data_IF_956433702118
#
_entry.id   IF_956433702118
#
_cell.length_a   1.000
_cell.length_b   1.000
_cell.length_c   1.000
_cell.angle_alpha   90.00
_cell.angle_beta   90.00
_cell.angle_gamma   90.00
#
_symmetry.space_group_name_H-M   'P 1'
#
loop_
_entity.id
_entity.type
_entity.pdbx_description
1 polymer ?
#
# COMPACT_ATOMS: atom_id res chain seq x y z
N UNK A 1 2.67 -38.10 -67.48
CA UNK A 1 3.83 -37.52 -65.58
C UNK A 1 4.24 -36.40 -65.02
N UNK A 2 2.80 -35.46 -65.53
CA UNK A 2 3.42 -34.16 -65.14
C UNK A 2 2.49 -32.92 -64.04
N UNK A 3 1.59 -33.56 -63.17
CA UNK A 3 0.36 -33.23 -62.44
C UNK A 3 1.07 -33.54 -60.29
N UNK A 4 2.50 -34.43 -60.18
CA UNK A 4 2.76 -34.46 -59.17
C UNK A 4 3.39 -33.67 -58.12
N UNK A 5 3.83 -32.57 -58.89
CA UNK A 5 5.11 -31.76 -58.80
C UNK A 5 3.95 -30.10 -58.00
N UNK A 6 2.98 -30.60 -58.44
CA UNK A 6 2.11 -28.90 -58.25
C UNK A 6 1.27 -29.35 -56.51
N UNK A 7 1.06 -29.98 -56.30
CA UNK A 7 0.71 -30.44 -55.13
C UNK A 7 1.34 -30.32 -53.94
N UNK A 8 2.86 -30.53 -54.05
CA UNK A 8 3.79 -30.37 -52.87
C UNK A 8 3.88 -28.82 -52.32
N UNK A 9 3.57 -27.97 -53.47
CA UNK A 9 4.44 -26.77 -53.04
C UNK A 9 2.82 -25.89 -52.47
N UNK A 10 1.75 -26.51 -52.71
CA UNK A 10 0.55 -25.80 -51.89
C UNK A 10 0.33 -26.31 -50.31
N UNK A 11 0.99 -27.52 -49.70
CA UNK A 11 0.80 -27.81 -48.46
C UNK A 11 2.25 -27.10 -47.52
N UNK A 12 3.24 -26.82 -48.26
CA UNK A 12 4.10 -26.04 -47.25
C UNK A 12 3.78 -25.06 -47.30
N UNK A 13 3.09 -23.94 -48.48
CA UNK A 13 2.28 -22.54 -47.67
C UNK A 13 1.53 -22.78 -46.89
N UNK A 14 0.90 -23.58 -46.60
CA UNK A 14 -0.52 -23.84 -45.55
C UNK A 14 0.13 -24.25 -44.14
N UNK A 15 1.34 -24.71 -44.11
CA UNK A 15 2.35 -24.95 -42.83
C UNK A 15 2.55 -23.53 -42.20
N UNK A 16 3.08 -22.71 -43.12
CA UNK A 16 4.07 -21.50 -43.15
C UNK A 16 3.05 -20.70 -42.37
N UNK A 17 1.87 -20.31 -42.24
CA UNK A 17 0.47 -19.59 -41.40
C UNK A 17 0.06 -19.51 -40.55
N UNK A 18 0.88 -21.00 -39.89
CA UNK A 18 -0.13 -21.43 -38.69
C UNK A 18 0.78 -20.99 -37.41
N UNK A 19 2.03 -20.75 -38.02
CA UNK A 19 3.46 -20.10 -36.88
C UNK A 19 3.32 -18.49 -36.99
N UNK A 20 2.74 -17.45 -37.58
CA UNK A 20 3.01 -15.92 -37.32
C UNK A 20 1.63 -15.78 -36.24
N UNK A 21 0.94 -16.20 -35.99
CA UNK A 21 0.00 -15.79 -35.24
C UNK A 21 -0.51 -16.07 -33.87
N UNK A 22 1.08 -16.29 -32.92
CA UNK A 22 1.06 -16.42 -31.76
C UNK A 22 1.99 -15.94 -30.95
N UNK A 23 2.27 -14.60 -31.70
CA UNK A 23 3.20 -13.87 -30.88
C UNK A 23 2.17 -12.58 -30.81
N UNK A 24 1.22 -12.92 -30.26
CA UNK A 24 0.77 -11.50 -29.31
C UNK A 24 2.03 -11.16 -28.37
N UNK A 25 2.04 -10.34 -29.10
CA UNK A 25 3.45 -9.50 -27.71
C UNK A 25 2.89 -9.15 -26.39
N UNK A 26 3.43 -10.25 -25.87
CA UNK A 26 2.62 -10.09 -24.35
C UNK A 26 3.40 -8.48 -23.95
N UNK A 27 2.06 -7.84 -23.50
CA UNK A 27 1.99 -6.39 -23.74
C UNK A 27 2.83 -6.34 -21.88
N UNK A 28 4.48 -5.86 -22.16
CA UNK A 28 5.01 -5.58 -21.25
C UNK A 28 4.34 -5.10 -19.67
N UNK A 29 3.70 -5.95 -19.14
CA UNK A 29 3.02 -5.36 -17.48
C UNK A 29 3.91 -4.23 -16.87
N UNK A 30 4.08 -3.24 -17.02
CA UNK A 30 4.69 -2.04 -16.29
C UNK A 30 4.65 -1.65 -14.57
N UNK A 31 5.21 -1.02 -14.18
CA UNK A 31 5.43 -0.71 -12.38
C UNK A 31 4.14 -0.18 -12.55
N UNK A 32 4.00 1.09 -13.55
CA UNK A 32 2.85 2.09 -13.66
C UNK A 32 1.64 1.48 -14.15
N UNK A 33 1.49 0.21 -14.85
CA UNK A 33 0.20 -0.76 -14.87
C UNK A 33 -0.62 -1.08 -13.98
N UNK A 34 0.58 -1.93 -13.18
CA UNK A 34 0.51 -2.46 -11.77
C UNK A 34 -0.28 -1.35 -10.91
N UNK A 35 0.24 -0.35 -10.60
CA UNK A 35 -0.23 0.48 -9.55
C UNK A 35 -1.24 0.88 -10.25
N UNK A 36 -1.28 1.36 -11.64
CA UNK A 36 -2.68 2.33 -11.91
C UNK A 36 -4.55 1.27 -11.82
N UNK A 37 -4.13 -0.04 -11.41
CA UNK A 37 -5.00 -1.26 -11.49
C UNK A 37 -5.10 -1.03 -10.08
N UNK A 38 -3.88 -1.17 -8.81
CA UNK A 38 -4.38 -1.17 -7.69
C UNK A 38 -5.04 -0.15 -7.01
N UNK A 39 -4.33 1.75 -7.96
CA UNK A 39 -5.73 2.74 -7.48
C UNK A 39 -7.17 2.39 -8.49
N UNK A 40 -7.51 2.07 -9.70
CA UNK A 40 -8.80 1.43 -9.60
C UNK A 40 -9.82 1.24 -9.13
N UNK A 41 -9.06 0.48 -7.89
CA UNK A 41 -9.52 -0.55 -7.17
C UNK A 41 -9.82 0.54 -6.19
N UNK A 42 -8.89 1.25 -5.33
CA UNK A 42 -8.82 1.84 -3.93
C UNK A 42 -9.98 3.18 -4.53
N UNK A 43 -9.93 3.99 -5.78
CA UNK A 43 -10.61 4.42 -6.16
C UNK A 43 -12.17 4.66 -5.87
N UNK A 44 -12.49 2.51 -5.99
CA UNK A 44 -13.79 2.62 -5.73
C UNK A 44 -14.35 3.03 -4.18
N UNK A 45 -13.69 3.18 -3.60
CA UNK A 45 -13.79 3.67 -1.80
C UNK A 45 -14.06 5.77 -2.34
N UNK A 46 -15.11 6.14 -2.06
CA UNK A 46 -15.50 7.97 -2.23
C UNK A 46 -14.99 8.51 -0.88
N UNK A 47 -15.71 7.50 0.09
CA UNK A 47 -15.51 7.80 1.79
C UNK A 47 -15.73 6.59 2.73
N UNK A 48 -14.99 6.59 3.62
CA UNK A 48 -15.32 5.38 4.44
C UNK A 48 -15.40 6.26 5.56
N UNK A 49 -15.98 5.83 6.64
CA UNK A 49 -15.71 5.38 8.09
C UNK A 49 -16.09 4.28 8.80
N UNK A 50 -14.41 3.83 10.03
CA UNK A 50 -15.02 2.98 10.60
C UNK A 50 -14.82 2.90 12.05
N UNK A 51 -15.35 2.29 13.50
CA UNK A 51 -14.28 2.15 14.49
C UNK A 51 -12.84 1.40 14.45
N UNK A 52 -12.37 1.70 15.26
CA UNK A 52 -10.66 1.25 14.93
C UNK A 52 -10.23 1.06 16.57
N UNK A 53 -9.85 -0.24 16.15
CA UNK A 53 -8.71 -0.84 17.59
C UNK A 53 -7.12 -0.76 17.03
N UNK A 54 -6.38 -0.09 17.76
CA UNK A 54 -5.30 0.01 17.57
C UNK A 54 -4.28 -0.85 18.92
N UNK A 55 -4.07 -2.16 18.27
CA UNK A 55 -3.05 -2.33 19.43
C UNK A 55 -1.45 -2.74 18.91
N UNK A 56 -0.71 -2.16 19.84
CA UNK A 56 0.96 -1.77 20.02
C UNK A 56 1.93 -2.10 20.72
N UNK A 57 2.99 -2.45 20.67
CA UNK A 57 3.71 -3.30 21.74
C UNK A 57 5.30 -2.13 20.87
N UNK A 58 5.71 -2.10 21.75
CA UNK A 58 7.16 -0.91 21.43
C UNK A 58 8.78 -1.58 22.21
N UNK A 59 9.54 -2.22 21.68
CA UNK A 59 10.51 -3.11 22.22
C UNK A 59 11.75 -2.52 22.42
N UNK A 60 11.72 -1.92 23.66
CA UNK A 60 12.77 -1.40 24.03
C UNK A 60 13.84 -1.82 25.30
N UNK A 61 14.66 -2.36 25.03
CA UNK A 61 15.74 -2.74 25.71
C UNK A 61 15.27 -4.03 26.54
N UNK A 62 14.20 -4.54 26.13
CA UNK A 62 13.32 -6.02 26.82
C UNK A 62 12.27 -5.80 27.46
N UNK A 63 11.87 -4.43 27.95
CA UNK A 63 10.73 -3.98 28.13
C UNK A 63 9.98 -4.46 27.23
N UNK A 64 8.51 -4.41 27.34
CA UNK A 64 7.53 -4.90 26.27
C UNK A 64 6.15 -4.37 27.36
N UNK A 65 5.51 -3.27 26.33
CA UNK A 65 3.93 -3.51 27.15
C UNK A 65 3.23 -3.08 25.76
N UNK A 66 2.38 -4.14 26.23
CA UNK A 66 1.00 -4.31 24.71
C UNK A 66 -0.13 -2.96 24.93
N UNK A 67 -0.27 -2.29 24.03
CA UNK A 67 -0.87 -1.20 24.30
C UNK A 67 -2.28 -1.00 23.89
N UNK A 68 -3.63 -1.15 24.00
CA UNK A 68 -4.27 -1.23 23.11
C UNK A 68 -5.84 0.29 22.97
N UNK A 69 -5.54 0.90 21.89
CA UNK A 69 -6.57 2.23 21.83
C UNK A 69 -7.58 1.88 20.80
N UNK A 70 -8.76 2.27 21.25
CA UNK A 70 -9.61 2.58 20.24
C UNK A 70 -10.08 3.81 19.81
N UNK A 71 -10.95 3.80 18.78
CA UNK A 71 -11.55 4.91 17.75
C UNK A 71 -11.96 4.91 16.86
N UNK A 72 -12.19 6.03 16.05
CA UNK A 72 -12.47 6.14 15.05
C UNK A 72 -11.42 6.58 13.66
N UNK A 73 -12.05 6.16 12.75
CA UNK A 73 -11.18 6.52 11.40
C UNK A 73 -12.06 6.96 10.29
N UNK A 74 -11.99 7.65 9.71
CA UNK A 74 -12.47 8.41 8.49
C UNK A 74 -11.45 8.40 7.33
N UNK A 75 -12.07 8.01 5.79
CA UNK A 75 -11.52 8.13 4.72
C UNK A 75 -12.40 8.97 3.88
N UNK A 76 -11.55 10.10 3.07
CA UNK A 76 -12.63 10.28 1.55
C UNK A 76 -11.41 10.62 0.81
N UNK A 77 -11.80 10.04 -0.52
CA UNK A 77 -10.88 10.08 -1.45
C UNK A 77 -10.59 11.34 -2.01
N UNK A 78 -8.92 11.75 -3.01
CA UNK A 78 -8.25 10.64 -3.06
C UNK A 78 -7.35 10.39 -1.69
N UNK A 79 -6.89 11.15 -0.83
CA UNK A 79 -6.14 10.75 0.01
C UNK A 79 -6.23 11.60 1.19
N UNK A 80 -7.34 12.14 2.02
CA UNK A 80 -7.63 12.55 3.02
C UNK A 80 -8.26 11.74 3.84
N UNK A 81 -7.32 11.17 4.96
CA UNK A 81 -7.49 10.67 6.43
C UNK A 81 -7.74 11.39 7.47
N UNK A 82 -8.84 11.57 8.06
CA UNK A 82 -9.03 11.89 9.65
C UNK A 82 -9.36 10.42 10.87
N UNK A 83 -8.48 10.45 11.42
CA UNK A 83 -8.28 9.35 12.84
C UNK A 83 -7.89 9.93 14.30
N UNK A 84 -8.86 9.32 15.06
CA UNK A 84 -9.19 10.13 16.71
C UNK A 84 -8.77 8.60 17.52
N UNK A 85 -8.05 8.98 17.84
CA UNK A 85 -7.75 7.55 19.01
C UNK A 85 -6.95 8.18 20.49
N UNK A 86 -7.59 7.69 21.54
CA UNK A 86 -6.99 7.94 22.73
C UNK A 86 -7.21 10.00 23.02
N UNK A 87 -7.99 10.53 22.49
CA UNK A 87 -7.98 12.19 22.51
C UNK A 87 -7.03 12.37 21.21
N UNK A 88 -6.05 11.85 20.77
CA UNK A 88 -5.06 12.30 19.55
C UNK A 88 -5.96 12.00 18.20
N UNK A 89 -5.85 13.01 17.59
CA UNK A 89 -6.27 13.27 16.28
C UNK A 89 -5.34 13.26 15.05
N UNK A 90 -4.98 12.62 14.27
CA UNK A 90 -4.44 12.72 12.68
C UNK A 90 -5.33 12.75 12.28
N UNK A 91 -4.62 13.52 11.12
CA UNK A 91 -5.03 14.21 9.61
C UNK A 91 -3.96 13.75 8.57
N UNK A 92 -4.19 13.47 8.11
CA UNK A 92 -3.33 13.20 6.74
C UNK A 92 -3.67 13.89 5.22
N UNK A 93 -3.48 14.31 4.04
CA UNK A 93 -3.78 14.81 3.09
C UNK A 93 -2.28 14.59 2.33
N UNK A 94 -1.99 13.12 1.68
CA UNK A 94 -1.36 12.39 0.51
C UNK A 94 -0.01 12.49 1.86
N UNK A 95 1.26 13.16 1.31
CA UNK A 95 2.47 12.82 2.63
C UNK A 95 2.27 14.34 3.85
N UNK A 96 0.89 14.72 3.68
CA UNK A 96 1.33 15.74 4.79
C UNK A 96 0.35 15.34 6.16
N UNK A 97 1.16 15.21 7.35
CA UNK A 97 0.17 14.77 8.42
C UNK A 97 0.35 15.82 9.32
N UNK A 98 -0.59 16.21 10.27
CA UNK A 98 -1.06 17.03 11.40
C UNK A 98 -1.33 15.91 12.38
N UNK A 99 -1.13 16.28 13.68
CA UNK A 99 -0.94 15.32 15.02
C UNK A 99 -2.02 16.84 15.74
N UNK A 100 -3.17 16.13 16.29
CA UNK A 100 -3.47 17.08 17.45
C UNK A 100 -3.50 16.63 18.98
N UNK A 101 -3.01 16.72 19.01
CA UNK A 101 -2.69 16.22 20.73
C UNK A 101 -4.34 16.70 21.22
N UNK A 102 -4.43 15.84 23.48
CA UNK A 102 -5.52 16.27 23.71
C UNK A 102 -5.86 17.26 24.22
N UNK A 103 -4.44 18.29 24.23
CA UNK A 103 -4.27 19.29 25.21
C UNK A 103 -4.91 20.51 23.82
N UNK A 104 -5.11 19.88 22.27
CA UNK A 104 -5.27 20.99 21.43
C UNK A 104 -4.14 21.37 20.15
N UNK A 105 -2.83 21.05 20.80
CA UNK A 105 -1.84 22.07 20.26
C UNK A 105 -1.37 20.84 18.99
N UNK A 106 -1.16 21.69 17.92
CA UNK A 106 -0.92 20.86 16.72
C UNK A 106 0.56 20.92 16.42
N UNK A 107 0.74 19.76 15.65
CA UNK A 107 2.06 19.34 15.04
C UNK A 107 2.13 18.73 14.00
N UNK A 108 3.35 19.17 13.19
CA UNK A 108 3.68 18.82 11.68
C UNK A 108 3.98 16.92 11.87
N UNK A 109 4.09 16.12 11.30
CA UNK A 109 4.28 14.62 11.45
C UNK A 109 5.37 14.82 10.15
N UNK A 110 6.11 14.75 10.32
CA UNK A 110 7.60 14.64 8.75
C UNK A 110 7.29 13.40 8.25
N UNK A 111 7.36 12.93 7.45
CA UNK A 111 7.15 11.17 7.11
C UNK A 111 8.92 10.75 6.98
N UNK A 112 9.74 11.59 7.30
CA UNK A 112 11.12 10.97 7.68
C UNK A 112 11.19 10.60 9.13
N UNK A 113 10.60 10.81 10.31
CA UNK A 113 10.53 10.13 11.16
C UNK A 113 9.29 9.11 12.26
N UNK A 114 8.40 8.45 11.17
CA UNK A 114 7.68 7.73 12.04
C UNK A 114 7.84 6.25 10.22
N UNK A 115 8.54 5.25 10.75
CA UNK A 115 8.10 4.03 10.05
C UNK A 115 6.55 3.44 10.30
N UNK A 116 5.96 4.27 11.01
CA UNK A 116 4.51 3.93 11.40
C UNK A 116 3.24 4.39 10.34
N UNK A 117 4.26 4.24 9.36
CA UNK A 117 3.32 3.87 7.89
C UNK A 117 2.05 4.93 7.71
N UNK A 118 2.20 6.14 7.75
CA UNK A 118 1.20 7.05 7.68
C UNK A 118 0.77 6.70 6.01
N UNK A 119 -0.13 7.29 5.60
CA UNK A 119 -0.86 7.64 3.96
C UNK A 119 -0.03 7.51 3.16
N UNK A 120 0.89 7.05 2.88
CA UNK A 120 2.44 7.22 2.16
C UNK A 120 2.50 5.90 1.15
N UNK A 121 1.83 4.78 1.38
CA UNK A 121 1.16 3.46 0.96
C UNK A 121 -0.20 3.71 0.17
N UNK A 122 -0.87 4.40 0.28
CA UNK A 122 -1.86 4.73 -0.89
C UNK A 122 -1.28 4.85 -2.13
N UNK A 123 -1.86 4.09 -3.32
CA UNK A 123 -0.98 3.49 -4.86
C UNK A 123 -0.85 4.76 -4.96
N UNK A 124 -1.71 6.09 -5.03
CA UNK A 124 -1.40 7.01 -5.83
C UNK A 124 -0.22 7.72 -5.10
N UNK A 125 0.48 7.58 -4.09
CA UNK A 125 1.72 8.05 -3.41
C UNK A 125 2.83 7.06 -3.49
N UNK A 126 3.03 5.61 -3.77
CA UNK A 126 3.95 4.78 -4.41
C UNK A 126 4.92 5.13 -5.25
N UNK A 127 4.41 5.56 -6.76
CA UNK A 127 5.00 6.80 -7.40
C UNK A 127 5.65 7.40 -7.22
N UNK A 128 5.32 8.03 -5.97
CA UNK A 128 5.36 9.27 -5.92
C UNK A 128 6.80 9.70 -5.41
N UNK A 129 6.98 8.59 -4.41
CA UNK A 129 7.77 7.77 -3.05
C UNK A 129 9.02 7.41 -3.60
N UNK A 130 8.20 6.98 -4.15
CA UNK A 130 9.40 5.39 -4.72
C UNK A 130 9.93 5.64 -6.16
N UNK A 131 11.03 4.99 -6.63
CA UNK A 131 11.64 4.92 -8.01
C UNK A 131 11.19 2.81 -8.07
N UNK A 132 9.81 2.40 -8.80
CA UNK A 132 9.72 0.82 -8.55
C UNK A 132 10.59 0.10 -9.64
N UNK A 133 10.51 -0.78 -9.83
CA UNK A 133 10.35 -2.52 -10.68
C UNK A 133 10.31 -3.68 -10.35
N UNK A 134 10.01 -4.41 -11.16
CA UNK A 134 9.16 -5.60 -11.05
C UNK A 134 10.49 -6.54 -11.07
N UNK A 135 10.13 -6.94 -9.74
CA UNK A 135 11.22 -8.37 -9.01
C UNK A 135 10.87 -9.26 -9.77
N UNK A 136 9.00 -10.01 -9.58
CA UNK A 136 8.59 -11.30 -9.83
C UNK A 136 7.12 -10.98 -10.21
N UNK A 137 7.08 -11.57 -11.38
CA UNK A 137 5.68 -11.43 -11.25
C UNK A 137 5.27 -13.41 -11.47
N UNK A 138 4.02 -13.87 -11.28
CA UNK A 138 3.95 -15.10 -11.23
C UNK A 138 2.75 -14.84 -11.76
N UNK A 139 1.74 -16.08 -11.38
CA UNK A 139 0.20 -16.69 -11.52
C UNK A 139 -0.34 -15.86 -10.69
N UNK A 140 -0.08 -15.72 -9.28
CA UNK A 140 -0.39 -15.04 -7.83
C UNK A 140 -0.24 -13.55 -7.97
N UNK A 141 0.79 -13.47 -8.56
CA UNK A 141 1.67 -11.90 -7.22
C UNK A 141 2.28 -11.11 -8.08
N UNK A 142 2.26 -10.19 -8.32
CA UNK A 142 3.74 -9.26 -8.79
C UNK A 142 3.94 -8.74 -7.34
N UNK A 143 5.36 -8.72 -7.81
CA UNK A 143 6.08 -8.23 -6.73
C UNK A 143 6.88 -7.11 -7.02
N UNK A 144 6.71 -5.78 -6.42
CA UNK A 144 7.33 -4.59 -7.11
C UNK A 144 8.78 -4.39 -6.07
N UNK A 145 10.06 -4.05 -6.43
CA UNK A 145 10.91 -2.87 -5.61
C UNK A 145 10.36 -1.54 -5.90
N UNK A 146 11.01 -1.03 -4.51
CA UNK A 146 10.63 0.35 -4.06
C UNK A 146 12.22 0.76 -3.79
N UNK A 147 12.39 1.56 -4.22
CA UNK A 147 14.02 2.69 -3.66
C UNK A 147 13.41 3.91 -3.48
N UNK A 148 13.42 4.33 -2.12
CA UNK A 148 13.08 5.55 -1.71
C UNK A 148 13.88 6.72 -2.54
N UNK A 149 13.01 7.65 -3.11
CA UNK A 149 13.67 8.61 -3.69
C UNK A 149 14.33 9.70 -2.69
N UNK A 150 15.14 10.65 -3.15
CA UNK A 150 16.02 11.57 -2.12
C UNK A 150 14.90 12.23 -1.69
N UNK A 151 15.35 11.93 -0.22
CA UNK A 151 14.94 13.27 0.95
C UNK A 151 13.47 12.35 1.28
N UNK A 152 12.82 10.95 1.21
CA UNK A 152 12.16 9.98 1.75
C UNK A 152 12.13 8.95 2.22
N UNK A 153 12.22 8.88 3.42
CA UNK A 153 12.37 7.48 4.08
C UNK A 153 13.27 7.27 4.33
N UNK A 154 14.43 8.15 4.91
CA UNK A 154 16.13 8.13 5.17
C UNK A 154 16.23 6.61 5.74
N UNK A 155 15.73 6.50 6.75
CA UNK A 155 15.57 4.89 7.70
C UNK A 155 15.94 3.66 6.86
N UNK A 156 15.30 3.33 5.76
CA UNK A 156 14.51 2.37 4.16
C UNK A 156 15.90 2.51 3.21
N UNK A 157 15.86 1.35 3.40
CA UNK A 157 16.95 1.14 1.99
C UNK A 157 15.90 0.50 1.10
N UNK A 158 15.19 -0.12 0.81
CA UNK A 158 14.08 -0.43 -0.16
C UNK A 158 12.75 -1.08 0.26
N UNK A 159 11.58 -1.02 -0.36
CA UNK A 159 10.39 -1.25 -0.01
C UNK A 159 10.12 -2.79 -1.07
N UNK A 160 9.71 -4.13 -0.92
CA UNK A 160 8.70 -4.91 -1.38
C UNK A 160 6.96 -4.86 -1.09
N UNK A 161 6.47 -4.60 -2.66
CA UNK A 161 5.19 -4.30 -2.77
C UNK A 161 5.07 -5.89 -3.18
N UNK A 162 3.79 -6.45 -2.58
CA UNK A 162 3.13 -7.62 -2.71
C UNK A 162 1.87 -7.75 -3.18
N UNK A 163 1.59 -7.76 -3.95
CA UNK A 163 0.28 -7.28 -4.98
C UNK A 163 -0.48 -8.34 -5.45
N UNK A 164 -1.53 -8.90 -4.99
CA UNK A 164 -2.63 -9.72 -5.56
C UNK A 164 -2.90 -9.58 -7.35
N UNK A 165 -2.38 -10.80 -8.08
CA UNK A 165 -2.58 -10.35 -9.42
C UNK A 165 -4.21 -10.44 -10.12
N UNK A 166 -4.97 -11.41 -9.57
CA UNK A 166 -6.25 -11.83 -9.67
C UNK A 166 -6.96 -10.12 -9.64
N UNK A 167 -7.15 -9.64 -8.23
CA UNK A 167 -7.65 -8.50 -7.87
C UNK A 167 -7.03 -7.47 -7.83
N UNK A 168 -5.63 -7.66 -8.10
CA UNK A 168 -5.07 -5.77 -7.86
C UNK A 168 -4.78 -5.22 -6.64
N UNK A 169 -4.56 -6.17 -5.68
CA UNK A 169 -4.65 -5.98 -4.11
C UNK A 169 -3.58 -5.62 -3.23
N UNK A 170 -3.23 -4.80 -3.11
CA UNK A 170 -1.33 -4.54 -2.27
C UNK A 170 -2.12 -5.21 -0.93
N UNK A 171 -1.06 -6.29 -0.77
CA UNK A 171 -1.22 -7.64 0.34
C UNK A 171 -0.52 -7.21 1.51
N UNK A 172 0.98 -6.91 0.92
CA UNK A 172 2.24 -7.13 1.97
C UNK A 172 2.95 -6.17 1.31
N UNK A 173 3.60 -5.48 2.70
CA UNK A 173 4.92 -4.74 2.61
C UNK A 173 5.86 -4.95 3.24
N UNK A 174 7.23 -5.43 2.61
CA UNK A 174 8.15 -5.74 3.67
C UNK A 174 9.20 -4.70 3.32
N UNK A 175 9.72 -3.97 4.16
CA UNK A 175 9.99 -3.34 4.31
C UNK A 175 11.90 -3.14 4.60
N UNK A 176 12.97 -3.06 4.30
CA UNK A 176 14.25 -3.44 3.99
C UNK A 176 14.77 -1.91 4.89
N UNK A 177 15.59 -2.05 6.33
CA UNK A 177 15.77 -0.81 7.06
C UNK A 177 17.26 -0.82 7.16
N UNK A 178 17.80 0.38 7.07
CA UNK A 178 19.04 0.77 7.00
C UNK A 178 19.90 -0.06 8.66
N UNK A 179 18.94 -0.06 9.66
CA UNK A 179 19.21 -0.91 10.87
C UNK A 179 18.70 -2.06 10.92
N UNK A 180 20.08 -3.49 10.36
CA UNK A 180 19.18 -4.41 9.74
C UNK A 180 18.93 -5.80 10.95
N UNK A 181 19.06 -4.83 12.34
CA UNK A 181 18.23 -5.81 13.36
C UNK A 181 17.09 -5.18 13.53
N UNK A 182 16.50 -4.44 12.91
CA UNK A 182 14.83 -3.92 12.82
C UNK A 182 14.50 -4.46 11.80
N UNK A 183 12.80 -5.25 11.69
CA UNK A 183 11.97 -5.97 11.02
C UNK A 183 11.08 -4.67 10.58
N UNK A 184 10.21 -4.75 9.19
CA UNK A 184 9.61 -4.43 8.84
C UNK A 184 8.96 -4.70 7.97
N UNK A 185 7.64 -5.41 8.27
CA UNK A 185 6.51 -6.15 7.60
C UNK A 185 5.36 -5.88 8.14
N UNK A 186 4.37 -5.78 6.97
CA UNK A 186 2.96 -5.44 7.02
C UNK A 186 2.05 -6.05 6.19
N UNK A 187 1.10 -7.01 6.96
CA UNK A 187 -0.10 -7.48 6.14
C UNK A 187 -1.33 -6.82 5.84
N UNK A 188 -1.67 -6.41 5.10
CA UNK A 188 -2.59 -5.24 4.84
C UNK A 188 -4.27 -6.56 4.81
N UNK A 189 -5.53 -6.74 6.21
CA UNK A 189 -6.02 -7.41 5.83
C UNK A 189 -7.66 -6.53 4.57
N UNK A 190 -8.22 -7.45 3.91
CA UNK A 190 -9.36 -7.00 3.43
C UNK A 190 -10.50 -7.50 3.24
N UNK A 191 -11.21 -6.95 3.32
CA UNK A 191 -13.07 -7.64 3.29
C UNK A 191 -14.16 -6.69 1.73
N UNK A 192 -14.34 -7.63 1.44
CA UNK A 192 -15.45 -7.16 0.00
C UNK A 192 -16.85 -6.85 0.97
N UNK A 193 -16.98 -5.51 0.60
CA UNK A 193 -17.63 -4.70 0.75
C UNK A 193 -18.74 -4.28 -0.16
N UNK A 194 -20.02 -4.72 -0.62
CA UNK A 194 -20.87 -3.81 -1.14
C UNK A 194 -19.97 -4.30 -3.01
N UNK A 195 -19.79 -5.46 -3.17
CA UNK A 195 -18.52 -5.71 -4.29
C UNK A 195 -17.60 -4.88 -4.33
N UNK A 196 -16.99 -3.93 -3.48
CA UNK A 196 -15.78 -2.97 -3.13
C UNK A 196 -14.88 -3.76 -2.37
N UNK A 197 -13.66 -4.14 -2.77
CA UNK A 197 -12.24 -4.61 -1.87
C UNK A 197 -11.81 -3.82 -1.07
N UNK A 198 -12.54 -3.37 0.09
CA UNK A 198 -11.51 -2.39 1.18
C UNK A 198 -10.48 -2.79 2.06
N UNK A 199 -9.82 -2.22 2.31
CA UNK A 199 -9.00 -2.63 3.68
C UNK A 199 -9.09 -2.53 5.03
N UNK A 200 -9.43 -3.42 5.83
CA UNK A 200 -10.04 -3.73 6.62
C UNK A 200 -9.49 -3.65 8.24
N UNK A 201 -7.97 -3.64 7.93
CA UNK A 201 -7.08 -3.91 9.58
C UNK A 201 -5.72 -3.71 8.12
N UNK A 202 -4.44 -4.01 9.43
CA UNK A 202 -3.31 -4.31 8.75
C UNK A 202 -2.83 -5.25 10.37
N UNK A 203 -0.93 -5.71 9.88
CA UNK A 203 -0.66 -6.01 11.27
C UNK A 203 0.41 -6.22 11.06
N UNK A 204 1.48 -6.66 11.60
CA UNK A 204 2.83 -6.64 11.77
C UNK A 204 3.98 -5.43 12.46
N UNK A 205 5.20 -5.94 12.10
CA UNK A 205 6.48 -4.90 12.54
C UNK A 205 6.70 -4.03 12.18
N UNK A 206 7.28 -3.01 12.89
CA UNK A 206 7.66 -1.63 12.11
C UNK A 206 8.87 -1.08 12.80
N UNK A 207 9.48 0.26 12.81
CA UNK A 207 10.44 0.70 13.92
C UNK A 207 9.72 2.46 14.02
N UNK A 208 10.04 2.80 15.01
CA UNK A 208 9.69 4.11 15.70
C UNK A 208 10.88 4.94 15.78
N UNK A 209 11.44 6.13 15.24
CA UNK A 209 12.17 7.05 15.99
C UNK A 209 11.46 8.02 17.49
N UNK A 210 12.45 7.27 18.38
CA UNK A 210 12.60 7.54 19.71
C UNK A 210 13.20 8.72 20.51
N UNK A 211 12.72 9.88 21.13
CA UNK A 211 13.50 10.63 21.38
C UNK A 211 15.15 10.35 21.83
N UNK A 212 15.88 11.19 20.90
CA UNK A 212 17.07 10.98 20.99
C UNK A 212 17.77 10.51 19.84
N UNK A 213 17.10 10.25 18.64
CA UNK A 213 16.85 9.95 17.31
C UNK A 213 17.30 8.74 17.13
N UNK A 214 16.79 7.63 17.89
CA UNK A 214 17.25 6.44 18.50
C UNK A 214 15.95 5.93 17.69
N UNK A 215 16.10 4.39 16.92
CA UNK A 215 14.96 3.55 16.36
C UNK A 215 14.83 2.63 16.92
N UNK A 216 13.30 2.77 17.30
CA UNK A 216 13.08 0.90 18.52
C UNK A 216 11.88 0.19 17.64
N UNK A 217 12.01 -0.84 18.07
CA UNK A 217 11.48 -2.24 16.89
C UNK A 217 10.04 -2.03 17.43
N UNK A 218 8.52 -2.15 16.80
CA UNK A 218 7.18 -1.86 17.53
C UNK A 218 6.57 -2.77 16.16
N UNK A 219 5.92 -4.01 16.94
CA UNK A 219 4.83 -4.35 16.70
C UNK A 219 3.39 -3.58 16.81
N UNK A 220 2.58 -3.58 15.47
CA UNK A 220 1.31 -3.37 15.22
C UNK A 220 0.49 -4.02 14.57
N UNK A 221 -1.10 -3.84 15.14
CA UNK A 221 -2.27 -4.52 14.71
C UNK A 221 -3.58 -3.45 14.70
N UNK A 222 -3.56 -2.76 13.52
CA UNK A 222 -5.06 -2.30 13.53
C UNK A 222 -6.29 -3.30 12.92
N UNK A 223 -7.25 -3.03 13.14
CA UNK A 223 -8.71 -3.43 13.22
C UNK A 223 -9.67 -2.42 12.70
N UNK A 224 -10.10 -2.37 11.96
CA UNK A 224 -11.68 -1.60 11.61
C UNK A 224 -13.09 -2.61 11.76
N UNK A 225 -13.86 -2.05 12.30
CA UNK A 225 -15.18 -2.90 12.48
C UNK A 225 -15.99 -1.47 12.05
N UNK A 226 -17.51 -2.33 11.90
CA UNK A 226 -18.60 -1.60 11.23
C UNK A 226 -18.21 -0.53 10.16
N UNK A 227 -17.21 -0.99 9.39
CA UNK A 227 -17.44 -0.06 8.55
C UNK A 227 -18.38 0.45 7.22
N UNK A 228 -18.51 1.27 7.07
CA UNK A 228 -19.21 2.38 6.62
C UNK A 228 -19.06 2.53 5.27
N UNK A 229 -19.01 2.23 4.43
CA UNK A 229 -18.47 3.11 2.30
C UNK A 229 -19.52 3.87 2.15
N UNK A 230 -18.88 4.72 1.46
CA UNK A 230 -19.82 5.47 0.20
C UNK A 230 -20.79 6.42 0.61
N UNK A 231 -20.87 7.07 2.02
CA UNK A 231 -21.90 7.37 3.05
C UNK A 231 -22.16 9.32 2.55
N UNK A 232 -20.91 9.65 1.69
CA UNK A 232 -21.25 11.04 1.48
C UNK A 232 -20.88 11.86 2.72
N UNK A 233 -19.42 11.44 3.43
CA UNK A 233 -18.94 12.48 4.48
C UNK A 233 -18.65 13.77 4.24
N UNK A 234 -18.90 14.58 4.98
CA UNK A 234 -18.50 15.89 4.65
C UNK A 234 -16.96 16.59 4.53
N UNK A 235 -16.44 17.70 3.98
CA UNK A 235 -15.58 17.66 3.67
C UNK A 235 -14.66 18.43 4.67
N UNK A 236 -15.19 18.87 5.80
CA UNK A 236 -15.25 20.13 6.84
C UNK A 236 -14.92 18.66 8.06
N UNK A 237 -14.97 17.95 7.88
CA UNK A 237 -14.46 16.54 8.73
C UNK A 237 -12.85 16.11 8.51
N UNK A 238 -12.32 16.55 7.47
CA UNK A 238 -11.10 16.55 6.71
C UNK A 238 -10.00 18.03 7.00
N UNK A 239 -11.05 18.94 7.62
CA UNK A 239 -10.51 20.29 7.77
C UNK A 239 -9.65 20.53 9.01
N UNK A 240 -8.40 20.37 8.87
CA UNK A 240 -7.31 20.58 10.39
C UNK A 240 -6.85 21.90 10.34
N UNK A 241 -6.97 22.82 9.78
CA UNK A 241 -6.73 24.44 9.47
C UNK A 241 -5.78 24.29 8.67
N UNK A 242 -4.98 23.81 7.89
CA UNK A 242 -3.62 23.51 7.35
C UNK A 242 -3.67 25.18 6.53
#
# INVERSE_FOLDING_TARGET
MKYKIFCLILIISCLSQTLAGALDSAVEITPADILKRVNENFLKIKDASADISLDYNIHLLGCTGLRQVKGQGYYKSPDRIKTTMDKITYFARGNRIRKIDAEGKKWYVKLIDAIDFNSGFTPNLLAENFVLSIVQENQGMFLLEGIPKPGRLTNVRKVFFYIDRKDFLLREIDVKLVNERLKGQIKIDYEKIKDIWVPTGFQGESAVVFPGNILVGMSIKLRGENMKINTGLPDKLFDPGF
#
